data_IF_289905754029
#
_entry.id   IF_289905754029
#
_cell.length_a   1.000
_cell.length_b   1.000
_cell.length_c   1.000
_cell.angle_alpha   90.00
_cell.angle_beta   90.00
_cell.angle_gamma   90.00
#
_symmetry.space_group_name_H-M   'P 1'
#
loop_
_entity.id
_entity.type
_entity.pdbx_description
1 polymer ?
#
# COMPACT_ATOMS: atom_id res chain seq x y z
N UNK A 1 14.71 18.08 -29.47
CA UNK A 1 15.43 18.25 -28.16
C UNK A 1 14.72 17.70 -27.30
N UNK A 2 13.52 16.86 -27.25
CA UNK A 2 12.43 16.10 -26.46
C UNK A 2 12.18 14.99 -25.58
N UNK A 3 13.19 14.35 -24.88
CA UNK A 3 13.32 13.49 -24.41
C UNK A 3 13.67 13.66 -22.60
N UNK A 4 13.69 15.04 -22.22
CA UNK A 4 13.49 15.13 -20.64
C UNK A 4 12.54 14.46 -19.93
N UNK A 5 11.08 14.92 -20.14
CA UNK A 5 9.80 15.08 -19.57
C UNK A 5 9.19 13.49 -19.11
N UNK A 6 10.19 12.74 -19.84
CA UNK A 6 9.53 11.25 -19.31
C UNK A 6 10.15 10.66 -18.00
N UNK A 7 11.34 11.60 -17.68
CA UNK A 7 12.20 10.59 -16.44
C UNK A 7 11.66 10.95 -15.32
N UNK A 8 11.32 12.79 -15.16
CA UNK A 8 10.70 13.38 -14.11
C UNK A 8 9.51 12.93 -14.09
N UNK A 9 8.81 12.73 -14.94
CA UNK A 9 6.99 11.79 -14.57
C UNK A 9 7.52 10.89 -13.79
N UNK A 10 8.54 9.86 -13.94
CA UNK A 10 8.97 8.16 -13.25
C UNK A 10 9.28 8.61 -11.98
N UNK A 11 10.56 9.43 -12.05
CA UNK A 11 10.66 9.81 -10.72
C UNK A 11 9.37 10.36 -9.64
N UNK A 12 8.91 11.42 -10.15
CA UNK A 12 7.38 11.32 -9.36
C UNK A 12 6.11 10.59 -9.11
N UNK A 13 6.01 10.23 -9.78
CA UNK A 13 5.36 8.87 -9.48
C UNK A 13 5.92 7.97 -8.57
N UNK A 14 7.47 7.21 -8.59
CA UNK A 14 7.71 7.11 -7.53
C UNK A 14 8.03 7.37 -5.84
N UNK A 15 8.25 8.83 -5.94
CA UNK A 15 8.00 9.68 -4.90
C UNK A 15 6.78 10.38 -4.18
N UNK A 16 5.16 9.99 -5.26
CA UNK A 16 4.19 9.66 -4.60
C UNK A 16 3.96 8.07 -4.17
N UNK A 17 4.56 7.45 -4.83
CA UNK A 17 4.09 5.82 -4.24
C UNK A 17 5.07 5.40 -3.03
N UNK A 18 6.36 6.59 -2.69
CA UNK A 18 6.74 6.06 -1.36
C UNK A 18 5.89 7.03 -0.27
N UNK A 19 5.63 8.23 -0.91
CA UNK A 19 4.46 9.00 0.02
C UNK A 19 3.31 8.38 0.37
N UNK A 20 2.66 7.72 -0.83
CA UNK A 20 1.34 6.89 -0.38
C UNK A 20 1.87 6.01 0.36
N UNK A 21 2.88 5.05 0.73
CA UNK A 21 3.20 4.26 1.41
C UNK A 21 3.73 4.16 2.80
N UNK A 22 4.24 5.60 3.06
CA UNK A 22 4.08 6.26 4.63
C UNK A 22 2.97 6.43 5.08
N UNK A 23 1.86 6.78 4.68
CA UNK A 23 1.13 7.77 4.54
C UNK A 23 -0.30 6.31 5.07
N UNK A 24 0.09 5.37 3.74
CA UNK A 24 -1.28 4.32 3.87
C UNK A 24 -0.24 2.84 4.73
N UNK A 25 1.27 3.65 5.62
CA UNK A 25 1.18 2.45 6.93
C UNK A 25 0.75 3.23 8.03
N UNK A 26 0.19 4.48 8.02
CA UNK A 26 -0.17 4.80 9.54
C UNK A 26 -1.30 4.84 9.17
N UNK A 27 -2.01 5.42 8.71
CA UNK A 27 -3.84 5.49 7.88
C UNK A 27 -4.15 3.80 7.41
N UNK A 28 -3.24 2.89 7.19
CA UNK A 28 -3.18 1.67 6.49
C UNK A 28 -5.16 0.85 6.86
N UNK A 29 -4.85 0.96 8.14
CA UNK A 29 -6.52 0.26 8.92
C UNK A 29 -7.52 1.09 7.85
N UNK A 30 -7.67 2.43 7.96
CA UNK A 30 -8.89 2.90 7.43
C UNK A 30 -8.63 3.12 6.30
N UNK A 31 -7.65 3.05 5.33
CA UNK A 31 -7.82 2.76 3.96
C UNK A 31 -7.93 1.47 3.84
N UNK A 32 -8.04 0.79 4.49
CA UNK A 32 -8.54 -0.76 4.57
C UNK A 32 -9.63 -0.82 4.58
N UNK A 33 -11.13 -0.38 5.58
CA UNK A 33 -12.03 0.35 5.96
C UNK A 33 -12.97 1.06 4.65
N UNK A 34 -12.37 1.47 3.90
CA UNK A 34 -12.81 2.57 2.74
C UNK A 34 -13.17 0.94 1.75
N UNK A 35 -11.45 1.04 0.91
CA UNK A 35 -12.17 -0.47 0.57
C UNK A 35 -12.66 -1.36 0.54
N UNK A 36 -12.79 -1.77 1.41
CA UNK A 36 -13.59 -2.68 2.32
C UNK A 36 -15.28 -2.46 2.49
N UNK A 37 -15.81 -1.27 2.46
CA UNK A 37 -16.90 -0.64 2.35
C UNK A 37 -17.57 -0.71 0.67
N UNK A 38 -16.31 -0.37 -0.09
CA UNK A 38 -16.65 0.02 -1.19
C UNK A 38 -16.56 -1.42 -2.00
N UNK A 39 -15.62 -2.54 -1.49
CA UNK A 39 -15.48 -3.85 -2.47
C UNK A 39 -16.42 -4.81 -2.23
N UNK A 40 -16.88 -4.91 -0.40
CA UNK A 40 -17.40 -5.68 0.38
C UNK A 40 -18.47 -5.29 1.02
N UNK A 41 -19.78 -4.36 0.54
CA UNK A 41 -20.94 -3.87 0.85
C UNK A 41 -21.44 -5.01 1.39
N UNK A 42 -21.78 -5.21 3.24
CA UNK A 42 -22.44 -6.14 3.84
C UNK A 42 -21.63 -7.32 4.35
N UNK A 43 -20.56 -7.51 4.30
CA UNK A 43 -19.27 -8.01 5.10
C UNK A 43 -19.02 -7.27 6.15
N UNK A 44 -18.96 -7.86 7.55
CA UNK A 44 -18.16 -7.49 8.89
C UNK A 44 -16.60 -7.27 8.23
N UNK A 45 -15.85 -6.04 8.11
CA UNK A 45 -14.38 -5.97 8.73
C UNK A 45 -13.70 -6.42 9.22
N UNK A 46 -12.42 -7.32 8.85
CA UNK A 46 -12.18 -7.57 10.15
C UNK A 46 -11.34 -6.38 10.99
N UNK A 47 -11.06 -6.97 12.00
CA UNK A 47 -10.86 -5.97 13.58
C UNK A 47 -9.88 -5.61 13.13
N UNK A 48 -9.19 -4.73 13.72
CA UNK A 48 -7.82 -3.53 13.75
C UNK A 48 -6.58 -4.64 14.31
N UNK A 49 -6.64 -5.55 14.84
CA UNK A 49 -5.54 -6.30 15.03
C UNK A 49 -5.83 -7.60 14.64
N UNK A 50 -6.64 -8.29 13.92
CA UNK A 50 -6.33 -9.09 12.61
C UNK A 50 -5.89 -8.46 11.45
N UNK A 51 -6.42 -7.46 10.87
CA UNK A 51 -5.78 -6.66 9.98
C UNK A 51 -4.15 -6.50 10.60
N UNK A 52 -3.82 -5.85 11.60
CA UNK A 52 -2.40 -5.98 11.37
C UNK A 52 -1.24 -7.20 11.85
N UNK A 53 -2.06 -8.12 12.37
CA UNK A 53 -1.85 -9.50 12.16
C UNK A 53 -1.29 -9.78 10.57
N UNK A 54 -2.34 -10.02 10.08
CA UNK A 54 -2.50 -10.27 8.41
C UNK A 54 -1.45 -9.76 7.54
N UNK A 55 -1.43 -8.53 8.40
CA UNK A 55 -0.42 -7.16 6.91
C UNK A 55 1.32 -7.75 7.48
N UNK A 56 1.41 -7.70 8.72
CA UNK A 56 3.05 -8.07 9.30
C UNK A 56 3.07 -9.94 8.55
N UNK A 57 2.10 -10.34 8.81
CA UNK A 57 2.28 -11.99 8.54
C UNK A 57 2.44 -12.18 6.46
N UNK A 58 1.80 -11.02 6.03
CA UNK A 58 1.89 -10.78 4.25
C UNK A 58 3.47 -10.18 4.45
N UNK A 59 4.06 -9.41 5.01
CA UNK A 59 4.95 -8.87 4.84
C UNK A 59 6.19 -9.62 4.87
N UNK A 60 6.40 -10.70 6.12
CA UNK A 60 6.85 -11.29 6.39
C UNK A 60 7.01 -12.96 5.44
N UNK A 61 6.13 -13.06 4.82
CA UNK A 61 6.17 -14.27 3.78
C UNK A 61 6.03 -13.94 2.20
N UNK A 62 6.47 -12.37 2.35
CA UNK A 62 6.65 -11.91 0.72
C UNK A 62 7.50 -10.88 1.41
N UNK A 63 8.74 -11.04 1.40
CA UNK A 63 10.23 -10.46 1.88
C UNK A 63 10.81 -10.07 0.71
N UNK A 64 10.53 -9.34 -0.17
CA UNK A 64 10.45 -9.54 -1.90
C UNK A 64 12.01 -9.76 -2.34
N UNK A 65 11.85 -11.27 -2.71
CA UNK A 65 13.84 -11.45 -3.21
C UNK A 65 14.72 -11.03 -3.05
N UNK A 66 14.90 -11.75 -1.26
CA UNK A 66 16.28 -11.49 -1.31
C UNK A 66 17.50 -12.82 -2.10
N UNK A 67 17.23 -11.96 -3.35
CA UNK A 67 18.27 -12.82 -4.05
C UNK A 67 19.77 -12.36 -3.93
N UNK A 68 20.15 -13.48 -3.03
CA UNK A 68 21.79 -13.16 -3.30
C UNK A 68 22.27 -12.35 -4.43
#
# INVERSE_FOLDING_TARGET
MTSTTLSRLRGSVRAAWQIVRGVAGETAYETYLEHHRTHHPGEEPMSEREFWKAHIDRQDTNPGSRCC
#
